data_IF_604813300181
#
_entry.id   IF_604813300181
#
_cell.length_a   1.000
_cell.length_b   1.000
_cell.length_c   1.000
_cell.angle_alpha   90.00
_cell.angle_beta   90.00
_cell.angle_gamma   90.00
#
_symmetry.space_group_name_H-M   'P 1'
#
loop_
_entity.id
_entity.type
_entity.pdbx_description
1 polymer ?
#
# COMPACT_ATOMS: atom_id res chain seq x y z
N UNK A 1 7.14 -20.31 1.72
CA UNK A 1 7.15 -20.18 2.62
C UNK A 1 8.28 -20.49 3.50
N UNK A 2 9.12 -19.41 4.65
CA UNK A 2 10.10 -19.69 5.19
C UNK A 2 9.58 -20.84 6.26
N UNK A 3 10.39 -21.64 6.85
CA UNK A 3 10.66 -22.75 7.67
C UNK A 3 11.28 -22.42 9.11
N UNK A 4 9.87 -22.77 9.82
CA UNK A 4 9.53 -22.75 11.64
C UNK A 4 11.24 -22.18 11.86
N UNK A 5 12.21 -23.04 11.77
CA UNK A 5 13.59 -23.09 11.91
C UNK A 5 14.41 -21.59 11.60
N UNK A 6 13.85 -21.52 10.49
CA UNK A 6 14.24 -19.78 9.80
C UNK A 6 13.09 -18.51 10.61
N UNK A 7 12.36 -18.66 10.42
CA UNK A 7 11.71 -17.97 11.27
C UNK A 7 12.18 -17.65 12.54
N UNK A 8 12.08 -19.14 13.38
CA UNK A 8 12.73 -18.69 14.80
C UNK A 8 14.11 -18.06 14.66
N UNK A 9 14.93 -18.15 14.04
CA UNK A 9 16.23 -17.98 13.80
C UNK A 9 16.40 -16.81 14.01
N UNK A 10 15.71 -16.11 12.97
CA UNK A 10 15.80 -14.86 12.28
C UNK A 10 15.18 -13.97 13.57
N UNK A 11 13.65 -14.47 14.33
CA UNK A 11 13.29 -13.67 15.25
C UNK A 11 14.28 -13.37 16.26
N UNK A 12 15.39 -14.77 16.64
CA UNK A 12 16.23 -14.76 18.01
C UNK A 12 17.33 -13.28 17.23
N UNK A 13 18.16 -14.00 16.30
CA UNK A 13 18.86 -13.02 15.59
C UNK A 13 18.39 -11.56 15.99
N UNK A 14 17.33 -11.10 15.66
CA UNK A 14 16.84 -9.64 15.53
C UNK A 14 16.32 -8.82 17.48
N UNK A 15 16.01 -10.14 17.93
CA UNK A 15 16.41 -10.17 19.77
C UNK A 15 17.49 -9.74 19.86
N UNK A 16 18.37 -10.50 19.77
CA UNK A 16 19.59 -10.44 20.30
C UNK A 16 20.18 -9.06 19.86
N UNK A 17 20.19 -8.53 18.69
CA UNK A 17 20.77 -7.08 17.91
C UNK A 17 19.76 -6.36 18.86
N UNK A 18 18.61 -6.19 19.11
CA UNK A 18 17.82 -5.50 19.73
C UNK A 18 17.79 -5.12 21.35
N UNK A 19 18.45 -5.82 21.97
CA UNK A 19 18.99 -6.29 23.44
C UNK A 19 20.24 -5.26 23.39
N UNK A 20 21.00 -5.76 22.86
CA UNK A 20 22.71 -5.15 22.62
C UNK A 20 22.19 -3.49 22.12
N UNK A 21 21.15 -3.13 20.94
CA UNK A 21 21.06 -1.71 20.92
C UNK A 21 20.47 -1.12 22.20
N UNK A 22 19.72 -1.89 22.70
CA UNK A 22 18.88 -1.14 24.08
C UNK A 22 20.08 -0.82 25.24
N UNK A 23 20.76 -1.71 25.30
CA UNK A 23 21.78 -1.53 26.16
C UNK A 23 22.45 -0.44 26.10
N UNK A 24 23.11 -0.99 24.85
CA UNK A 24 24.30 0.93 24.15
C UNK A 24 23.02 1.66 24.60
N UNK A 25 21.82 2.10 24.07
CA UNK A 25 21.13 3.22 24.67
C UNK A 25 21.24 3.54 25.69
N UNK A 26 21.07 3.06 26.89
CA UNK A 26 20.49 2.80 28.20
C UNK A 26 21.65 3.57 29.00
N UNK A 27 22.96 2.35 28.55
CA UNK A 27 24.19 2.99 29.18
C UNK A 27 25.01 3.93 28.63
N UNK A 28 24.52 4.73 26.90
CA UNK A 28 25.15 5.96 26.40
C UNK A 28 24.57 7.47 26.53
N UNK A 29 22.81 6.85 26.28
CA UNK A 29 22.45 7.61 25.90
C UNK A 29 21.56 8.32 27.03
N UNK A 30 21.36 9.69 27.41
CA UNK A 30 20.43 10.42 28.15
C UNK A 30 18.67 9.95 27.51
N UNK A 31 17.82 10.35 28.74
CA UNK A 31 16.72 9.80 28.40
C UNK A 31 16.18 10.76 27.50
N UNK A 32 16.30 12.17 27.59
CA UNK A 32 15.93 12.96 26.93
C UNK A 32 16.03 12.85 24.73
N UNK A 33 17.73 12.52 24.68
CA UNK A 33 18.03 12.25 23.24
C UNK A 33 17.31 10.71 23.38
N UNK A 34 17.27 9.81 23.87
CA UNK A 34 15.80 8.74 23.84
C UNK A 34 14.38 8.65 23.19
N UNK A 35 14.06 9.89 24.14
CA UNK A 35 12.65 10.24 23.34
C UNK A 35 12.88 10.70 22.23
N UNK A 36 13.69 12.19 21.82
CA UNK A 36 13.89 12.46 20.68
C UNK A 36 14.02 11.52 19.31
N UNK A 37 15.11 10.32 19.58
CA UNK A 37 15.43 9.47 18.49
C UNK A 37 13.67 8.61 17.97
N UNK A 38 13.33 8.16 19.53
CA UNK A 38 11.95 7.43 19.38
C UNK A 38 10.97 8.10 18.61
N UNK A 39 10.69 9.40 18.91
CA UNK A 39 9.90 10.48 17.38
C UNK A 39 10.44 10.68 16.68
N UNK A 40 11.65 10.58 16.15
CA UNK A 40 11.73 10.84 14.91
C UNK A 40 11.57 9.42 14.14
N UNK A 41 12.18 8.36 14.71
CA UNK A 41 11.90 7.34 14.27
C UNK A 41 10.54 6.72 13.73
N UNK A 42 10.02 6.92 14.88
CA UNK A 42 8.43 6.38 14.53
C UNK A 42 7.74 7.65 13.40
N UNK A 43 8.22 8.76 13.65
CA UNK A 43 7.82 9.87 12.37
C UNK A 43 8.55 9.41 11.20
N UNK A 44 9.53 8.73 10.69
CA UNK A 44 9.72 7.98 9.71
C UNK A 44 9.34 7.08 9.35
N UNK A 45 8.89 5.73 10.33
CA UNK A 45 8.16 5.17 9.74
C UNK A 45 6.69 5.10 9.32
N UNK A 46 6.20 6.36 10.19
CA UNK A 46 4.84 6.75 9.76
C UNK A 46 5.21 7.63 8.28
N UNK A 47 6.25 7.79 8.05
CA UNK A 47 6.68 8.15 6.41
C UNK A 47 6.35 7.38 5.37
N UNK A 48 6.88 6.37 6.04
CA UNK A 48 6.74 4.74 5.03
C UNK A 48 5.88 3.98 4.92
N UNK A 49 4.72 4.77 5.48
CA UNK A 49 3.28 4.05 5.36
C UNK A 49 2.86 4.13 3.87
N UNK A 50 2.75 2.75 3.38
CA UNK A 50 2.28 2.79 1.78
C UNK A 50 1.15 3.30 1.56
N UNK A 51 0.76 4.58 1.48
CA UNK A 51 -0.46 4.96 0.96
C UNK A 51 -0.36 5.32 -0.18
N UNK A 52 0.27 4.88 -1.29
CA UNK A 52 0.03 5.07 -2.66
C UNK A 52 -1.08 5.05 -3.52
N UNK A 53 -1.60 6.42 -3.67
CA UNK A 53 -2.64 6.91 -4.35
C UNK A 53 -2.17 7.44 -5.38
N UNK A 54 -2.76 6.58 -6.62
CA UNK A 54 -2.76 7.06 -8.27
C UNK A 54 -3.63 8.02 -8.55
N UNK A 55 -4.27 8.79 -8.79
CA UNK A 55 -5.24 9.59 -9.38
C UNK A 55 -4.94 9.76 -11.04
N UNK A 56 -5.67 9.36 -11.42
CA UNK A 56 -5.90 9.05 -13.18
C UNK A 56 -7.19 9.44 -13.42
N UNK A 57 -7.34 10.91 -14.15
CA UNK A 57 -8.44 11.78 -14.46
C UNK A 57 -9.18 10.86 -16.19
N UNK A 58 -10.36 10.68 -15.41
CA UNK A 58 -10.87 10.34 -16.95
C UNK A 58 -11.30 10.85 -18.22
N UNK A 59 -10.80 12.10 -17.88
CA UNK A 59 -10.89 12.84 -19.60
C UNK A 59 -9.18 12.96 -19.98
N UNK A 60 -8.89 13.39 -20.64
CA UNK A 60 -7.59 13.80 -21.46
C UNK A 60 -8.59 14.63 -22.44
N UNK A 61 -8.31 16.35 -22.18
CA UNK A 61 -8.91 17.17 -23.03
C UNK A 61 -10.50 17.05 -22.98
N UNK A 62 -11.36 16.68 -24.99
CA UNK A 62 -12.64 16.42 -25.04
C UNK A 62 -12.61 14.61 -25.48
N UNK A 63 -11.92 13.88 -24.75
CA UNK A 63 -11.48 12.51 -25.40
C UNK A 63 -11.48 11.46 -23.83
N UNK A 64 -12.15 10.70 -23.90
CA UNK A 64 -11.85 9.96 -22.52
C UNK A 64 -10.04 9.30 -22.51
N UNK A 65 -9.86 9.48 -21.50
CA UNK A 65 -8.39 8.76 -20.87
C UNK A 65 -8.16 7.36 -21.26
N UNK A 66 -7.67 6.57 -22.09
CA UNK A 66 -7.16 4.85 -22.19
C UNK A 66 -6.99 4.51 -20.67
N UNK A 67 -6.07 5.16 -20.55
CA UNK A 67 -5.65 4.61 -18.93
C UNK A 67 -6.73 4.53 -17.97
N UNK A 68 -7.80 5.26 -18.14
CA UNK A 68 -8.84 5.36 -16.66
C UNK A 68 -9.48 4.52 -17.50
N UNK A 69 -10.44 3.73 -18.48
CA UNK A 69 -11.19 2.75 -19.22
C UNK A 69 -9.96 1.50 -19.45
N UNK A 70 -8.92 1.59 -19.56
CA UNK A 70 -7.55 0.09 -18.74
C UNK A 70 -7.89 -0.31 -17.13
N UNK A 71 -7.65 0.92 -16.21
CA UNK A 71 -7.90 0.89 -15.10
C UNK A 71 -9.23 0.49 -14.31
N UNK A 72 -10.18 1.18 -15.21
CA UNK A 72 -11.79 0.56 -14.57
C UNK A 72 -11.84 -0.64 -15.24
N UNK A 73 -11.54 -1.26 -16.56
CA UNK A 73 -11.70 -2.85 -16.73
C UNK A 73 -10.91 -3.55 -15.96
N UNK A 74 -9.51 -3.15 -15.31
CA UNK A 74 -8.68 -3.93 -14.30
C UNK A 74 -9.35 -4.13 -13.46
N UNK A 75 -9.81 -2.74 -12.81
CA UNK A 75 -10.65 -3.27 -11.17
C UNK A 75 -11.59 -3.36 -10.90
N UNK A 76 -12.68 -3.20 -12.24
CA UNK A 76 -13.72 -4.30 -12.38
C UNK A 76 -13.33 -5.16 -12.17
N UNK A 77 -12.52 -6.21 -12.45
CA UNK A 77 -11.91 -7.51 -12.87
C UNK A 77 -11.54 -8.02 -11.26
N UNK A 78 -10.70 -7.20 -10.48
CA UNK A 78 -10.13 -7.35 -9.40
C UNK A 78 -10.71 -6.70 -8.25
N UNK A 79 -11.41 -6.46 -7.83
CA UNK A 79 -12.75 -6.33 -7.00
C UNK A 79 -13.73 -7.25 -6.62
N UNK A 80 -13.49 -7.75 -5.52
CA UNK A 80 -13.71 -9.10 -5.14
C UNK A 80 -15.55 -9.09 -4.88
N UNK A 81 -15.88 -9.70 -5.40
CA UNK A 81 -17.86 -9.78 -5.41
C UNK A 81 -18.66 -9.55 -3.92
N UNK A 82 -17.57 -9.23 -3.26
CA UNK A 82 -18.62 -8.44 -2.22
C UNK A 82 -18.67 -6.71 -2.31
N UNK A 83 -18.56 -6.33 -3.55
CA UNK A 83 -19.67 -5.16 -3.73
C UNK A 83 -20.25 -4.98 -4.40
N UNK A 84 -22.16 -5.29 -4.52
CA UNK A 84 -22.84 -5.58 -5.19
C UNK A 84 -22.76 -4.40 -6.50
N UNK A 85 -22.49 -5.34 -7.89
CA UNK A 85 -22.46 -5.29 -9.18
C UNK A 85 -23.56 -4.53 -9.66
N UNK A 86 -23.73 -3.51 -10.99
CA UNK A 86 -24.05 -3.34 -12.13
C UNK A 86 -23.50 -3.58 -13.24
N UNK A 87 -23.93 -4.19 -14.34
CA UNK A 87 -23.45 -4.32 -15.73
C UNK A 87 -24.26 -3.03 -16.68
N UNK A 88 -24.28 -2.26 -16.96
CA UNK A 88 -24.75 -1.31 -17.62
C UNK A 88 -24.32 -1.65 -19.67
N UNK A 89 -24.95 -2.25 -20.60
CA UNK A 89 -24.66 -2.30 -21.64
C UNK A 89 -25.50 -1.23 -22.49
N UNK A 90 -25.51 -0.47 -23.48
CA UNK A 90 -26.01 -0.04 -24.33
C UNK A 90 -25.76 -0.60 -25.98
N UNK A 91 -26.66 -1.78 -26.07
CA UNK A 91 -26.50 -1.75 -27.60
C UNK A 91 -27.75 -0.38 -28.33
N UNK A 92 -27.16 -0.20 -28.89
CA UNK A 92 -28.01 1.13 -30.07
C UNK A 92 -28.51 -0.29 -31.48
N UNK A 93 -29.89 -0.19 -31.39
CA UNK A 93 -30.35 -0.54 -33.13
C UNK A 93 -30.25 0.31 -33.64
N UNK A 94 -29.54 0.51 -34.70
CA UNK A 94 -29.10 1.64 -36.01
C UNK A 94 -29.71 0.41 -37.11
N UNK A 95 -30.87 0.37 -37.80
CA UNK A 95 -30.74 0.92 -39.00
C UNK A 95 -32.73 0.16 -39.59
N UNK A 96 -33.05 1.69 -39.83
CA UNK A 96 -34.37 1.25 -40.87
C UNK A 96 -33.69 2.40 -41.67
N UNK A 97 -33.79 1.21 -42.83
CA UNK A 97 -33.28 2.09 -44.53
C UNK A 97 -34.77 2.15 -44.75
N UNK A 98 -35.01 3.28 -45.04
CA UNK A 98 -35.95 3.71 -46.57
C UNK A 98 -35.20 5.01 -47.14
#
# INVERSE_FOLDING_TARGET
>A
MPSAKTVLSTAASVAASAMLMRTIAKDFLPKELQAYLFSSFYSLIQRLSSEFTIVIEEFQGLTINQVFEAADIYLGTKVTPSTQRVRLGRANPRRRKL
#
